data_IF_074724173193
#
_entry.id   IF_074724173193
#
_cell.length_a   1.000
_cell.length_b   1.000
_cell.length_c   1.000
_cell.angle_alpha   90.00
_cell.angle_beta   90.00
_cell.angle_gamma   90.00
#
_symmetry.space_group_name_H-M   'P 1'
#
loop_
_entity.id
_entity.type
_entity.pdbx_description
1 polymer ?
#
# COMPACT_ATOMS: atom_id res chain seq x y z
N UNK A 1 23.14 9.74 7.97
CA UNK A 1 21.69 9.84 6.63
C UNK A 1 21.18 8.76 7.37
N UNK A 2 20.17 9.45 8.54
CA UNK A 2 18.79 8.64 9.29
C UNK A 2 17.95 8.10 7.81
N UNK A 3 17.98 6.98 7.57
CA UNK A 3 16.46 6.88 6.64
C UNK A 3 15.30 7.01 7.33
N UNK A 4 14.71 7.80 6.90
CA UNK A 4 13.52 8.40 7.34
C UNK A 4 12.47 7.16 7.72
N UNK A 5 12.46 6.26 7.96
CA UNK A 5 11.58 4.98 8.16
C UNK A 5 10.75 5.25 9.11
N UNK A 6 9.15 5.52 9.06
CA UNK A 6 8.73 6.55 9.73
C UNK A 6 8.31 4.94 10.71
N UNK A 7 8.02 5.45 12.30
CA UNK A 7 7.36 4.10 13.23
C UNK A 7 6.12 3.56 12.36
N UNK A 8 5.41 3.92 11.98
CA UNK A 8 3.90 3.82 11.24
C UNK A 8 4.42 2.46 10.05
N UNK A 9 5.82 2.62 9.55
CA UNK A 9 6.21 1.78 8.09
C UNK A 9 6.50 0.45 8.68
N UNK A 10 7.32 0.70 10.18
CA UNK A 10 7.70 -0.58 11.01
C UNK A 10 6.83 -0.99 11.24
N UNK A 11 5.85 -0.36 12.07
CA UNK A 11 4.58 -1.13 13.12
C UNK A 11 3.74 -2.01 11.73
N UNK A 12 3.45 -1.48 10.93
CA UNK A 12 3.30 -1.73 8.83
C UNK A 12 3.37 -3.15 8.78
N UNK A 13 4.68 -3.41 8.49
CA UNK A 13 6.13 -4.20 8.59
C UNK A 13 6.03 -5.71 9.43
N UNK A 14 5.56 -4.82 10.71
CA UNK A 14 6.06 -5.84 11.48
C UNK A 14 4.43 -6.51 12.07
N UNK A 15 3.59 -6.41 11.38
CA UNK A 15 1.99 -6.76 12.25
C UNK A 15 1.63 -5.96 13.10
N UNK A 16 2.02 -5.18 14.06
CA UNK A 16 1.89 -4.14 14.65
C UNK A 16 1.01 -3.55 14.83
N UNK A 17 -0.17 -4.41 14.93
CA UNK A 17 -1.95 -3.38 14.56
C UNK A 17 -2.17 -2.34 15.51
N UNK A 18 -1.98 -2.87 17.15
CA UNK A 18 -2.37 -1.56 18.04
C UNK A 18 -1.24 -0.36 17.94
N UNK A 19 0.37 -0.92 17.58
CA UNK A 19 0.93 0.02 17.52
C UNK A 19 0.51 1.48 16.21
N UNK A 20 -0.11 0.81 15.12
CA UNK A 20 -0.41 1.62 13.58
C UNK A 20 -1.45 2.20 14.31
N UNK A 21 -3.10 1.57 14.92
CA UNK A 21 -3.81 2.28 14.95
C UNK A 21 -3.62 4.30 16.00
N UNK A 22 -2.11 3.30 17.00
CA UNK A 22 -1.39 4.42 18.16
C UNK A 22 -1.23 5.61 16.83
N UNK A 23 -0.25 4.98 16.21
CA UNK A 23 0.31 6.07 15.00
C UNK A 23 -0.51 7.00 14.09
N UNK A 24 -1.35 6.18 13.68
CA UNK A 24 -2.72 6.82 12.98
C UNK A 24 -3.11 7.73 13.66
N UNK A 25 -3.68 7.62 14.84
CA UNK A 25 -4.31 8.44 15.81
C UNK A 25 -3.50 9.96 15.97
N UNK A 26 -2.40 9.42 16.63
CA UNK A 26 -1.40 10.72 16.28
C UNK A 26 -1.02 11.65 14.89
N UNK A 27 -1.24 11.15 13.88
CA UNK A 27 -0.91 12.25 12.33
C UNK A 27 -0.14 11.66 12.15
N UNK A 28 0.27 10.27 12.22
CA UNK A 28 1.57 9.95 11.79
C UNK A 28 1.72 9.82 10.02
N UNK A 29 2.29 10.66 9.27
CA UNK A 29 2.64 10.63 7.71
C UNK A 29 2.94 9.36 7.30
N UNK A 30 3.11 9.03 5.64
CA UNK A 30 3.17 8.18 5.19
C UNK A 30 2.73 7.22 5.00
N UNK A 31 1.34 6.99 5.62
CA UNK A 31 0.39 5.63 5.54
C UNK A 31 0.47 5.27 4.28
N UNK A 32 1.07 5.77 3.23
CA UNK A 32 0.73 4.91 2.02
C UNK A 32 1.94 4.11 1.72
N UNK A 33 3.07 4.54 2.23
CA UNK A 33 4.47 3.59 2.33
C UNK A 33 4.26 2.31 3.28
N UNK A 34 3.05 2.61 4.18
CA UNK A 34 2.93 1.73 5.51
C UNK A 34 1.69 0.47 4.48
N UNK A 35 1.21 1.04 4.17
CA UNK A 35 0.25 0.20 2.96
C UNK A 35 0.85 -0.85 2.66
N UNK A 36 2.16 -0.34 1.56
CA UNK A 36 3.06 -1.11 0.74
C UNK A 36 3.59 -1.52 1.62
N UNK A 37 3.97 -1.80 2.86
CA UNK A 37 4.58 -2.49 3.67
C UNK A 37 4.16 -3.66 4.28
N UNK A 38 2.71 -3.29 4.51
CA UNK A 38 1.33 -4.02 5.23
C UNK A 38 1.14 -5.05 3.97
N UNK A 39 0.53 -4.74 3.13
CA UNK A 39 0.36 -5.45 1.87
C UNK A 39 1.62 -6.37 0.80
N UNK A 40 2.96 -5.80 1.11
CA UNK A 40 4.19 -6.90 0.72
C UNK A 40 4.14 -7.90 1.85
N UNK A 41 3.57 -7.97 3.09
CA UNK A 41 3.72 -8.54 4.19
C UNK A 41 2.34 -9.72 4.52
N UNK A 42 1.41 -9.36 3.46
CA UNK A 42 0.01 -10.09 3.98
C UNK A 42 -0.21 -9.70 4.97
N UNK A 43 -0.21 -8.39 5.65
CA UNK A 43 -1.10 -7.82 6.47
C UNK A 43 -2.44 -7.23 6.32
N UNK A 44 -3.64 -7.63 6.27
CA UNK A 44 -4.60 -7.62 6.16
C UNK A 44 -5.55 -6.82 6.46
N UNK A 45 -5.44 -6.74 8.31
CA UNK A 45 -5.91 -5.73 8.88
C UNK A 45 -5.34 -4.38 9.04
N UNK A 46 -4.21 -4.60 8.97
CA UNK A 46 -3.74 -2.70 8.59
C UNK A 46 -3.45 -2.53 7.30
N UNK A 47 -3.75 -3.33 6.01
CA UNK A 47 -4.32 -2.75 4.85
C UNK A 47 -5.64 -2.20 4.95
N UNK A 48 -6.46 -2.79 6.00
CA UNK A 48 -7.90 -1.91 6.33
C UNK A 48 -7.59 -0.88 6.87
N UNK A 49 -7.07 -0.89 7.75
CA UNK A 49 -6.78 0.19 9.00
C UNK A 49 -6.57 1.93 7.89
N UNK A 50 -5.70 1.34 7.27
CA UNK A 50 -4.65 2.36 6.74
C UNK A 50 -5.77 2.80 5.19
N UNK A 51 -6.31 2.23 4.60
CA UNK A 51 -7.43 2.29 3.53
C UNK A 51 -8.74 2.77 4.11
N UNK A 52 -8.80 2.69 5.25
CA UNK A 52 -9.81 3.80 6.25
C UNK A 52 -9.35 5.08 6.46
N UNK A 53 -8.24 5.14 6.87
CA UNK A 53 -7.74 6.33 6.89
C UNK A 53 -7.37 7.29 5.60
N UNK A 54 -7.66 6.68 4.58
CA UNK A 54 -7.68 7.40 2.95
C UNK A 54 -5.91 7.22 2.81
N UNK A 55 -5.08 6.36 3.23
CA UNK A 55 -3.89 5.82 2.51
C UNK A 55 -3.85 6.22 0.89
N UNK A 56 -3.10 7.48 0.33
CA UNK A 56 -2.54 7.53 -1.19
C UNK A 56 -2.07 6.08 -1.07
N UNK A 57 -1.82 5.67 -2.75
CA UNK A 57 -0.29 4.43 -2.89
C UNK A 57 -1.12 3.21 -2.78
N UNK A 58 -2.20 2.93 -3.16
CA UNK A 58 -3.50 1.78 -3.75
C UNK A 58 -2.82 0.95 -4.88
N UNK A 59 -2.46 1.82 -5.73
CA UNK A 59 -1.89 0.88 -6.95
C UNK A 59 -0.34 0.26 -6.92
N UNK A 60 0.53 0.82 -5.59
CA UNK A 60 1.37 0.09 -5.48
C UNK A 60 1.56 -0.81 -4.34
N UNK A 61 0.56 -0.76 -3.76
CA UNK A 61 0.53 -1.68 -2.65
C UNK A 61 -0.12 -3.36 -3.16
N UNK A 62 -1.23 -2.76 -4.22
CA UNK A 62 -1.69 -4.00 -5.23
C UNK A 62 -0.63 -4.47 -5.77
N UNK A 63 0.25 -3.97 -6.64
CA UNK A 63 1.20 -4.58 -7.61
C UNK A 63 2.18 -5.20 -6.62
N UNK A 64 2.63 -4.91 -5.05
CA UNK A 64 3.60 -5.46 -3.99
C UNK A 64 2.54 -7.17 -3.96
N UNK A 65 1.35 -6.88 -3.48
CA UNK A 65 0.61 -8.08 -3.05
C UNK A 65 0.41 -8.75 -4.32
N UNK A 66 0.36 -8.43 -5.17
CA UNK A 66 -0.12 -9.07 -6.48
C UNK A 66 1.46 -10.08 -6.56
N UNK A 67 2.32 -9.40 -6.60
CA UNK A 67 3.88 -9.73 -6.51
C UNK A 67 4.13 -11.03 -5.41
N UNK A 68 3.47 -10.59 -4.32
CA UNK A 68 3.63 -11.69 -3.26
C UNK A 68 2.30 -12.89 -3.39
N UNK A 69 1.71 -12.72 -3.91
CA UNK A 69 0.39 -13.86 -4.57
C UNK A 69 -0.82 -13.80 -3.31
N UNK A 70 -0.35 -12.22 -2.55
CA UNK A 70 -1.73 -12.22 -1.85
C UNK A 70 -3.17 -11.31 -2.70
N UNK A 71 -4.03 -12.65 -2.92
CA UNK A 71 -4.94 -12.51 -4.05
C UNK A 71 -5.76 -11.22 -3.13
N UNK A 72 -6.14 -11.58 -2.20
CA UNK A 72 -7.36 -11.08 -0.93
C UNK A 72 -7.03 -9.59 -0.89
N UNK A 73 -5.48 -9.13 -0.91
CA UNK A 73 -5.19 -7.66 -0.37
C UNK A 73 -5.19 -7.33 -1.92
N UNK A 74 -4.78 -7.62 -3.10
CA UNK A 74 -5.26 -6.69 -4.27
C UNK A 74 -6.42 -6.87 -4.48
N UNK A 75 -7.82 -7.97 -3.99
CA UNK A 75 -9.26 -7.64 -4.56
C UNK A 75 -9.76 -6.79 -3.46
N UNK A 76 -9.06 -6.39 -1.53
CA UNK A 76 -9.85 -5.44 -1.04
C UNK A 76 -9.19 -4.30 -1.73
N UNK A 77 -7.83 -4.07 -2.61
CA UNK A 77 -7.30 -2.58 -2.36
C UNK A 77 -7.92 -2.21 -3.50
N UNK A 78 -7.93 -2.99 -4.52
CA UNK A 78 -8.97 -2.85 -5.76
C UNK A 78 -10.67 -2.10 -5.30
N UNK A 79 -11.30 -3.29 -4.78
CA UNK A 79 -12.50 -2.60 -4.48
C UNK A 79 -12.61 -1.56 -3.83
N UNK A 80 -11.43 -0.85 -3.13
CA UNK A 80 -10.96 0.43 -2.49
C UNK A 80 -11.15 1.62 -3.32
N UNK A 81 -10.94 1.21 -4.77
CA UNK A 81 -10.52 2.30 -5.49
C UNK A 81 -8.82 2.12 -6.04
N UNK A 82 -8.19 1.07 -5.88
CA UNK A 82 -6.81 0.94 -6.46
C UNK A 82 -7.49 0.98 -7.89
N UNK A 83 -7.17 2.48 -8.86
CA UNK A 83 -7.88 2.59 -9.96
C UNK A 83 -6.33 1.20 -10.89
N UNK A 84 -6.98 0.84 -11.43
CA UNK A 84 -5.99 -0.68 -11.91
C UNK A 84 -5.67 -0.09 -13.36
N UNK A 85 -6.88 0.82 -14.07
CA UNK A 85 -6.85 1.69 -14.93
C UNK A 85 -5.32 2.14 -15.50
N UNK A 86 -4.69 2.81 -14.42
CA UNK A 86 -3.43 3.47 -14.48
C UNK A 86 -2.25 3.07 -14.87
N UNK A 87 -2.64 1.32 -13.95
CA UNK A 87 -1.16 0.65 -14.73
C UNK A 87 -0.97 0.11 -16.24
N UNK A 88 -2.56 0.25 -16.43
CA UNK A 88 -2.31 -0.13 -18.02
C UNK A 88 -2.29 0.72 -19.20
N UNK A 89 -2.72 2.03 -19.31
CA UNK A 89 -2.48 3.21 -19.55
C UNK A 89 -0.86 3.85 -19.78
N UNK A 90 0.09 3.56 -18.42
CA UNK A 90 0.79 4.00 -18.41
C UNK A 90 2.09 3.00 -19.33
N UNK A 91 1.94 1.87 -19.67
CA UNK A 91 2.68 0.51 -20.19
C UNK A 91 2.32 0.95 -21.70
N UNK A 92 0.68 1.30 -21.87
CA UNK A 92 0.92 1.28 -23.56
C UNK A 92 1.67 2.47 -24.26
N UNK A 93 1.67 3.73 -23.17
CA UNK A 93 2.45 4.59 -23.89
C UNK A 93 3.71 4.67 -23.95
N UNK A 94 4.15 3.57 -23.29
CA UNK A 94 5.82 3.40 -23.77
C UNK A 94 5.85 2.72 -24.94
N UNK A 95 5.22 2.04 -25.04
CA UNK A 95 4.94 0.62 -26.38
C UNK A 95 4.87 1.53 -27.60
N UNK A 96 3.89 2.55 -27.47
CA UNK A 96 3.75 3.89 -28.98
C UNK A 96 4.93 4.30 -29.76
N UNK A 97 6.14 4.57 -29.11
CA UNK A 97 7.14 5.16 -29.26
C UNK A 97 8.52 4.62 -30.00
N UNK A 98 7.86 3.42 -30.38
CA UNK A 98 9.12 2.57 -31.49
C UNK A 98 8.50 1.55 -32.34
N UNK A 99 8.29 2.09 -33.73
CA UNK A 99 7.84 2.26 -34.55
C UNK A 99 8.60 3.23 -35.52
#
# INVERSE_FOLDING_TARGET
MISRTTPLILAARGGHTAVVQILLANGAGDEGLALVAAACRGHTDIVQLLIANGAGYKHRAAAMAAHRGHTDIVQLLVANGADAELAWTRAELDNSGQH
#
